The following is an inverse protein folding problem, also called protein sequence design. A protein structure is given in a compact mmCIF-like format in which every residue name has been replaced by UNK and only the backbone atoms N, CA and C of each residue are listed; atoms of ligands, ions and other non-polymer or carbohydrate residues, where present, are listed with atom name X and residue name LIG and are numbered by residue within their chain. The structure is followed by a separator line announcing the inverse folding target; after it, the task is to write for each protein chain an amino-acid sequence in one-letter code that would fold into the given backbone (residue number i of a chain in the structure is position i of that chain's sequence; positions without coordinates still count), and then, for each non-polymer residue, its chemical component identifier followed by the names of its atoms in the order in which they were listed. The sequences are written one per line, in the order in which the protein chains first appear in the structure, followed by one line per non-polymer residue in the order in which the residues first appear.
data_IF_525705596532
#
_entry.id   IF_525705596532
#
_cell.length_a   1.000
_cell.length_b   1.000
_cell.length_c   1.000
_cell.angle_alpha   90.00
_cell.angle_beta   90.00
_cell.angle_gamma   90.00
#
_symmetry.space_group_name_H-M   'P 1'
#
loop_
_entity.id
_entity.type
_entity.pdbx_description
1 polymer ?
#
# COMPACT_ATOMS: atom_id res chain seq x y z
N UNK A 1 -13.49 -21.60 -15.10
CA UNK A 1 -14.15 -21.10 -14.26
C UNK A 1 -13.17 -21.00 -12.94
N UNK A 2 -12.55 -21.81 -12.80
CA UNK A 2 -11.09 -22.16 -11.15
C UNK A 2 -10.40 -20.47 -11.19
N UNK A 3 -9.67 -19.59 -12.28
CA UNK A 3 -9.33 -19.04 -12.45
C UNK A 3 -10.16 -17.29 -12.35
N UNK A 4 -11.24 -17.33 -13.18
CA UNK A 4 -12.44 -16.35 -12.56
C UNK A 4 -12.56 -15.83 -11.35
N UNK A 5 -12.72 -16.87 -10.45
CA UNK A 5 -12.76 -16.79 -8.58
C UNK A 5 -11.88 -16.56 -7.84
N UNK A 6 -10.74 -17.47 -8.44
CA UNK A 6 -9.58 -16.97 -7.80
C UNK A 6 -8.59 -15.23 -7.79
N UNK A 7 -8.70 -14.11 -9.21
CA UNK A 7 -8.43 -13.54 -9.16
C UNK A 7 -8.93 -12.07 -8.31
N UNK A 8 -10.35 -12.33 -8.22
CA UNK A 8 -11.01 -10.76 -7.09
C UNK A 8 -10.82 -10.74 -5.66
N UNK A 9 -10.36 -12.51 -5.42
CA UNK A 9 -9.57 -12.74 -3.90
C UNK A 9 -8.55 -11.97 -3.70
N UNK A 10 -7.56 -12.84 -4.70
CA UNK A 10 -6.50 -11.79 -5.05
C UNK A 10 -6.26 -10.52 -4.85
N UNK A 11 -7.18 -9.64 -5.53
CA UNK A 11 -7.35 -8.54 -5.83
C UNK A 11 -7.65 -7.66 -4.05
N UNK A 12 -9.14 -8.29 -3.72
CA UNK A 12 -9.63 -8.18 -2.35
C UNK A 12 -8.43 -8.13 -1.30
N UNK A 13 -7.79 -8.99 -1.18
CA UNK A 13 -6.73 -9.52 -0.15
C UNK A 13 -5.43 -8.23 -0.28
N UNK A 14 -5.15 -7.81 -1.56
CA UNK A 14 -4.36 -6.94 -1.53
C UNK A 14 -4.80 -5.31 -1.26
N UNK A 15 -5.98 -4.96 -1.59
CA UNK A 15 -6.73 -3.96 -1.27
C UNK A 15 -6.87 -3.67 0.68
N UNK A 16 -7.20 -4.67 1.03
CA UNK A 16 -7.01 -4.86 2.89
C UNK A 16 -6.08 -4.52 3.09
N UNK A 17 -4.61 -5.04 2.58
CA UNK A 17 -3.64 -5.16 3.01
C UNK A 17 -2.76 -3.63 2.74
N UNK A 18 -3.35 -3.42 1.49
CA UNK A 18 -3.06 -2.08 1.19
C UNK A 18 -3.31 -0.69 2.09
N UNK A 19 -4.53 -1.01 2.15
CA UNK A 19 -5.52 0.06 3.05
C UNK A 19 -5.03 0.17 4.83
N UNK A 20 -4.38 -1.37 4.85
CA UNK A 20 -3.99 -1.44 6.85
C UNK A 20 -2.73 -0.82 6.44
N UNK A 21 -2.33 -0.67 5.70
CA UNK A 21 -0.84 -0.42 4.97
C UNK A 21 -1.14 1.34 5.73
N UNK A 22 -1.48 1.80 4.93
CA UNK A 22 -1.34 3.62 4.66
C UNK A 22 -1.86 4.31 6.31
N UNK A 23 -2.93 3.29 6.65
CA UNK A 23 -4.07 3.92 8.32
C UNK A 23 -2.40 3.88 8.91
N UNK A 24 -1.63 2.38 9.38
CA UNK A 24 -0.63 2.25 10.23
C UNK A 24 0.62 3.28 9.49
N UNK A 25 0.92 3.33 8.85
CA UNK A 25 1.95 4.36 8.25
C UNK A 25 1.80 5.88 8.11
N UNK A 26 0.97 5.84 8.82
CA UNK A 26 0.61 7.67 9.38
C UNK A 26 0.28 8.03 11.13
N UNK A 27 0.22 6.45 11.08
CA UNK A 27 0.35 6.35 12.93
C UNK A 27 2.02 6.53 13.21
N UNK A 28 2.42 5.55 12.35
CA UNK A 28 3.93 5.17 12.90
C UNK A 28 4.51 6.48 12.86
N UNK A 29 4.44 7.06 11.29
CA UNK A 29 5.24 8.30 11.59
C UNK A 29 4.78 9.87 12.47
N UNK A 30 3.80 9.81 12.57
CA UNK A 30 3.27 10.41 14.14
C UNK A 30 3.92 10.22 15.33
N UNK A 31 3.55 9.00 15.47
CA UNK A 31 3.58 8.59 17.20
C UNK A 31 4.63 8.21 17.43
N UNK A 32 5.62 7.42 16.28
CA UNK A 32 7.11 6.76 16.87
C UNK A 32 8.13 7.95 16.89
N UNK A 33 7.98 8.59 15.59
CA UNK A 33 9.25 9.59 14.72
C UNK A 33 8.57 10.87 15.29
N UNK A 34 7.70 11.30 15.83
CA UNK A 34 7.39 12.59 16.05
C UNK A 34 7.36 13.82 15.09
N UNK A 35 7.18 12.91 13.93
CA UNK A 35 7.41 14.13 13.09
C UNK A 35 6.51 15.59 13.12
N UNK A 36 6.79 16.57 12.67
CA UNK A 36 6.19 17.96 12.35
C UNK A 36 5.14 17.92 11.16
N UNK A 37 3.81 18.32 11.41
CA UNK A 37 3.13 18.50 10.54
C UNK A 37 3.56 18.21 8.69
N UNK A 38 4.42 19.49 9.33
CA UNK A 38 5.25 20.33 7.72
C UNK A 38 5.78 18.68 7.20
N UNK A 39 6.66 18.47 7.89
CA UNK A 39 7.54 17.08 7.44
C UNK A 39 6.72 16.46 6.91
N UNK A 40 5.71 15.81 7.92
CA UNK A 40 4.69 14.58 7.23
C UNK A 40 3.93 14.92 5.97
N UNK A 41 3.20 16.08 5.92
CA UNK A 41 2.89 16.96 4.89
C UNK A 41 4.03 16.61 3.44
N UNK A 42 5.27 17.54 3.52
CA UNK A 42 6.32 17.18 2.24
C UNK A 42 6.67 15.83 1.83
N UNK A 43 6.28 14.62 2.84
CA UNK A 43 6.63 13.36 2.77
C UNK A 43 5.54 13.05 1.80
N UNK A 44 4.64 13.14 2.19
CA UNK A 44 3.17 12.58 1.24
C UNK A 44 3.12 13.22 0.30
N UNK A 45 3.24 14.52 0.01
CA UNK A 45 3.66 15.14 -1.63
C UNK A 45 4.94 14.77 -2.37
N UNK A 46 5.98 14.19 -1.92
CA UNK A 46 6.58 13.51 -2.56
C UNK A 46 6.84 12.63 -3.03
N UNK A 47 5.96 11.67 -2.44
CA UNK A 47 5.61 10.00 -2.10
C UNK A 47 4.65 10.26 -3.70
N UNK A 48 3.78 11.22 -3.75
CA UNK A 48 2.80 11.16 -5.00
C UNK A 48 3.43 11.32 -5.92
N UNK A 49 4.18 12.26 -5.87
CA UNK A 49 4.56 13.20 -7.06
C UNK A 49 6.00 11.56 -7.76
N UNK A 50 6.38 11.40 -6.95
CA UNK A 50 7.12 9.89 -7.30
C UNK A 50 6.55 8.86 -7.82
N UNK A 51 5.24 8.28 -7.63
CA UNK A 51 4.52 8.14 -7.80
C UNK A 51 3.72 8.20 -9.39
N UNK A 52 3.56 9.46 -9.67
CA UNK A 52 3.13 9.56 -10.83
C UNK A 52 3.93 9.36 -12.30
N UNK A 53 5.12 9.52 -11.51
CA UNK A 53 6.51 9.25 -12.24
C UNK A 53 6.65 7.53 -13.03
N UNK A 54 5.98 6.78 -11.44
CA UNK A 54 6.30 5.15 -11.70
C UNK A 54 4.87 4.71 -12.13
N UNK A 55 3.82 5.05 -11.91
CA UNK A 55 2.71 4.73 -12.99
C UNK A 55 2.79 4.85 -14.30
N UNK A 56 3.20 6.15 -14.66
CA UNK A 56 3.49 6.41 -16.85
C UNK A 56 4.35 5.50 -16.38
N UNK A 57 5.62 5.16 -15.95
CA UNK A 57 6.23 4.34 -16.36
C UNK A 57 6.00 2.65 -16.18
N UNK A 58 4.98 2.14 -15.44
CA UNK A 58 4.20 0.82 -15.63
C UNK A 58 3.34 0.87 -16.60
N UNK A 59 2.82 1.64 -16.86
CA UNK A 59 1.83 1.98 -18.00
C UNK A 59 2.16 1.60 -19.19
N UNK A 60 3.62 2.39 -19.60
CA UNK A 60 4.40 1.96 -20.86
C UNK A 60 4.93 0.52 -20.86
N UNK A 61 5.30 0.08 -19.68
CA UNK A 61 5.75 -1.65 -19.77
C UNK A 61 4.89 -2.10 -20.08
N UNK A 62 3.77 -2.27 -19.63
CA UNK A 62 2.39 -3.08 -18.70
C UNK A 62 1.34 -2.94 -20.89
N UNK A 63 1.79 -1.82 -21.32
CA UNK A 63 1.15 -2.09 -22.45
C UNK A 63 2.56 -2.72 -23.43
N UNK A 64 3.71 -2.96 -23.77
CA UNK A 64 4.17 -4.01 -24.09
C UNK A 64 3.95 -5.01 -23.62
N UNK A 65 3.95 -5.33 -22.42
CA UNK A 65 3.87 -6.74 -21.96
C UNK A 65 2.59 -7.71 -22.12
N UNK A 66 0.96 -6.56 -22.11
CA UNK A 66 0.04 -7.07 -22.39
C UNK A 66 -0.54 -7.81 -20.91
N UNK A 67 -0.90 -8.95 -21.02
CA UNK A 67 -1.61 -9.97 -19.64
C UNK A 67 -0.54 -10.53 -19.32
N UNK A 68 1.09 -10.96 -19.55
CA UNK A 68 1.99 -11.28 -19.08
C UNK A 68 2.18 -11.11 -17.49
N UNK A 69 2.68 -12.23 -16.34
CA UNK A 69 2.32 -11.95 -14.91
C UNK A 69 3.28 -11.11 -14.70
N UNK A 70 4.50 -11.18 -15.17
CA UNK A 70 6.22 -10.86 -14.39
C UNK A 70 5.97 -9.92 -13.41
N UNK A 71 5.05 -8.47 -14.65
CA UNK A 71 5.18 -7.34 -13.53
C UNK A 71 4.17 -7.29 -12.21
N UNK A 72 3.78 -7.89 -12.04
CA UNK A 72 2.64 -8.56 -10.63
C UNK A 72 3.52 -9.19 -9.66
N UNK A 73 4.57 -10.17 -10.38
CA UNK A 73 5.41 -10.76 -9.22
C UNK A 73 6.13 -10.09 -8.83
N UNK A 74 6.96 -9.08 -9.88
CA UNK A 74 7.90 -8.51 -9.21
C UNK A 74 7.44 -7.36 -8.28
N UNK A 75 6.30 -6.98 -8.38
CA UNK A 75 5.35 -6.08 -7.56
C UNK A 75 5.20 -6.67 -5.92
N UNK A 76 4.28 -8.00 -6.43
CA UNK A 76 4.45 -8.59 -5.17
C UNK A 76 6.26 -8.86 -4.11
N UNK A 77 6.83 -9.02 -4.94
CA UNK A 77 8.32 -9.47 -4.36
C UNK A 77 8.54 -8.13 -3.27
N UNK A 78 8.60 -6.83 -4.02
CA UNK A 78 8.86 -5.62 -3.44
C UNK A 78 8.00 -5.27 -2.11
N UNK A 79 6.20 -6.20 -2.09
CA UNK A 79 5.44 -5.80 -1.48
C UNK A 79 6.24 -6.67 0.15
N UNK A 80 6.43 -7.64 -0.08
CA UNK A 80 7.19 -8.53 0.80
C UNK A 80 8.20 -8.26 1.71
N UNK A 81 8.96 -7.26 0.36
CA UNK A 81 10.45 -6.53 1.45
C UNK A 81 9.96 -5.54 2.35
N UNK A 82 8.89 -5.19 1.76
CA UNK A 82 8.73 -3.40 2.44
C UNK A 82 8.60 -3.76 4.17
N UNK A 83 8.40 -4.57 4.85
CA UNK A 83 8.58 -5.35 6.21
C UNK A 83 9.86 -4.76 6.48
N UNK A 84 10.78 -5.51 6.28
CA UNK A 84 12.50 -5.28 6.37
C UNK A 84 12.66 -3.89 6.36
N UNK A 85 12.26 -3.60 5.02
CA UNK A 85 13.11 -2.31 4.43
C UNK A 85 12.62 -1.31 5.71
N UNK A 86 11.38 -1.14 6.45
CA UNK A 86 10.84 -0.20 7.27
C UNK A 86 11.96 -0.05 8.48
N UNK A 87 12.25 -1.21 9.15
CA UNK A 87 12.86 -1.59 10.33
C UNK A 87 14.04 -1.47 10.13
N UNK A 88 14.89 -1.78 9.45
CA UNK A 88 16.43 -1.49 9.48
C UNK A 88 16.75 -0.49 8.60
N UNK A 89 15.89 -0.25 7.35
CA UNK A 89 16.30 1.77 6.26
C UNK A 89 16.13 2.34 6.81
N UNK A 90 14.46 2.48 6.91
CA UNK A 90 14.20 3.86 6.94
C UNK A 90 13.54 4.48 8.25
N UNK A 91 13.72 3.88 9.25
CA UNK A 91 13.91 3.97 10.65
C UNK A 91 14.87 4.90 11.13
N UNK A 92 16.04 4.53 10.84
CA UNK A 92 17.55 4.74 11.52
C UNK A 92 17.43 6.04 10.14
N UNK A 93 16.94 6.26 8.94
CA UNK A 93 17.51 7.31 8.10
C UNK A 93 16.60 8.84 8.20
N UNK A 94 15.39 8.39 8.55
CA UNK A 94 14.03 9.51 8.97
C UNK A 94 14.85 10.16 10.29
N UNK A 95 15.61 9.36 11.22
CA UNK A 95 16.24 10.21 12.24
C UNK A 95 17.60 10.55 12.12
N UNK A 96 18.45 10.16 11.52
CA UNK A 96 19.85 10.56 11.09
C UNK A 96 19.32 12.10 9.83
N UNK A 97 19.08 11.89 8.82
CA UNK A 97 18.95 12.63 7.50
C UNK A 97 17.35 12.63 7.17
N UNK A 98 16.45 13.65 7.55
CA UNK A 98 14.97 13.40 7.10
C UNK A 98 14.70 13.70 5.60
N UNK A 99 16.06 14.13 4.73
CA UNK A 99 15.19 14.34 3.43
C UNK A 99 15.89 13.11 2.61
N UNK A 100 17.34 12.30 3.06
CA UNK A 100 17.97 10.84 2.19
C UNK A 100 16.24 10.37 2.22
N UNK A 101 16.11 10.06 3.88
CA UNK A 101 14.81 8.99 4.32
C UNK A 101 13.56 9.42 3.02
N UNK A 102 13.27 10.63 3.18
CA UNK A 102 12.24 11.20 1.54
C UNK A 102 11.91 10.86 0.47
N UNK A 103 13.51 10.75 0.26
CA UNK A 103 13.75 10.17 -1.39
C UNK A 103 13.62 8.85 -1.48
N UNK A 104 14.22 8.19 -0.45
CA UNK A 104 14.74 6.78 -0.03
C UNK A 104 13.34 6.10 -0.68
N UNK A 105 12.41 6.37 0.69
CA UNK A 105 10.62 6.15 1.14
C UNK A 105 10.09 6.75 -0.36
N UNK A 106 10.08 7.47 -0.83
CA UNK A 106 9.39 7.87 -2.04
C UNK A 106 9.86 7.27 -3.10
N UNK A 107 10.75 6.92 -3.45
CA UNK A 107 10.93 5.31 -4.39
C UNK A 107 10.73 4.44 -3.95
N UNK A 108 10.79 3.64 -2.99
CA UNK A 108 10.43 2.50 -2.54
C UNK A 108 9.05 2.33 -2.45
N UNK A 109 8.45 3.30 -2.03
CA UNK A 109 6.79 3.28 -1.91
C UNK A 109 5.84 3.55 -2.81
N UNK A 110 6.92 4.55 -4.28
CA UNK A 110 6.58 5.01 -5.43
C UNK A 110 6.42 3.51 -6.23
N UNK A 111 7.76 2.82 -6.16
CA UNK A 111 7.28 1.52 -6.71
C UNK A 111 6.82 0.16 -6.60
N UNK A 112 6.56 0.12 -5.44
CA UNK A 112 5.67 -1.20 -5.04
C UNK A 112 4.37 -0.47 -4.61
N UNK A 113 3.95 -0.30 -3.62
CA UNK A 113 2.42 0.19 -3.40
C UNK A 113 2.16 1.13 -4.13
N UNK A 114 2.43 2.62 -4.12
CA UNK A 114 1.57 3.71 -5.08
C UNK A 114 1.02 3.13 -6.85
N UNK A 115 2.68 3.06 -7.07
CA UNK A 115 2.26 2.81 -8.73
C UNK A 115 1.84 1.33 -8.53
N UNK A 116 2.01 0.18 -7.97
CA UNK A 116 1.41 -0.85 -8.02
C UNK A 116 -0.69 -0.84 -8.28
N UNK A 117 -0.93 0.01 -7.21
CA UNK A 117 -2.53 0.31 -7.67
C UNK A 117 -3.24 0.24 -9.03
N UNK A 118 -2.46 1.56 -9.64
CA UNK A 118 -2.23 1.65 -11.23
C UNK A 118 -1.98 0.47 -11.81
N UNK A 119 -1.40 -0.49 -11.60
CA UNK A 119 -0.86 -1.20 -12.34
C UNK A 119 -2.12 -2.69 -12.25
N UNK A 120 -2.38 -2.67 -11.18
CA UNK A 120 -3.56 -3.75 -10.87
C UNK A 120 -4.81 -3.48 -11.25
N UNK A 121 -5.03 -2.08 -11.10
CA UNK A 121 -6.67 -1.15 -11.81
C UNK A 121 -6.28 -1.84 -14.02
N UNK A 122 -4.93 -1.04 -14.33
CA UNK A 122 -5.21 -1.48 -15.55
C UNK A 122 -4.83 -3.04 -16.27
N UNK A 123 -4.49 -3.47 -14.88
CA UNK A 123 -4.41 -5.40 -15.37
C UNK A 123 -5.46 -5.89 -14.89
N UNK A 124 -6.35 -5.77 -14.04
CA UNK A 124 -7.73 -6.04 -13.87
C UNK A 124 -9.12 -5.47 -15.27
N UNK A 125 -8.84 -4.61 -15.68
CA UNK A 125 -9.22 -3.88 -16.84
C UNK A 125 -9.30 -4.62 -18.15
N UNK A 126 -7.87 -4.77 -18.59
CA UNK A 126 -7.43 -6.00 -19.06
C UNK A 126 -8.08 -7.29 -19.64
N UNK A 127 -8.20 -7.80 -18.17
CA UNK A 127 -9.00 -8.97 -17.93
C UNK A 127 -10.44 -9.03 -18.11
N UNK A 128 -10.97 -8.13 -17.54
CA UNK A 128 -12.53 -7.63 -17.88
C UNK A 128 -13.21 -7.98 -18.73
N UNK A 129 -11.98 -6.64 -20.02
CA UNK A 129 -12.10 -6.83 -21.53
C UNK A 129 -11.97 -8.26 -22.31
N UNK A 130 -11.38 -8.97 -21.38
CA UNK A 130 -10.92 -10.39 -22.25
C UNK A 130 -11.97 -11.25 -22.34
N UNK A 131 -12.44 -11.45 -20.48
CA UNK A 131 -13.23 -12.38 -19.95
C UNK A 131 -14.65 -11.81 -20.15
N UNK A 132 -15.01 -10.52 -20.64
CA UNK A 132 -16.25 -10.21 -20.75
C UNK A 132 -17.32 -10.14 -19.24
N UNK A 133 -16.51 -9.61 -18.39
CA UNK A 133 -16.77 -9.37 -17.08
C UNK A 133 -17.03 -7.66 -17.00
N UNK A 134 -17.88 -7.54 -16.01
CA UNK A 134 -17.86 -5.91 -15.45
C UNK A 134 -16.93 -5.28 -14.70
N UNK A 135 -15.94 -4.66 -15.23
CA UNK A 135 -15.11 -4.09 -14.06
C UNK A 135 -15.62 -3.42 -13.21
N UNK A 136 -16.72 -3.34 -13.01
CA UNK A 136 -17.41 -2.45 -11.81
C UNK A 136 -18.01 -3.11 -10.64
N UNK A 137 -18.16 -4.73 -11.34
CA UNK A 137 -18.48 -5.05 -10.28
C UNK A 137 -16.74 -5.60 -9.66
N UNK A 138 -15.60 -6.00 -9.92
CA UNK A 138 -14.59 -5.93 -9.40
C UNK A 138 -14.58 -4.75 -8.61
N UNK A 139 -14.38 -3.52 -8.94
CA UNK A 139 -14.42 -2.36 -7.96
C UNK A 139 -15.00 -2.24 -7.18
N UNK A 140 -16.04 -2.64 -7.16
CA UNK A 140 -17.26 -2.54 -5.87
C UNK A 140 -16.28 -3.61 -4.55
N UNK A 141 -15.43 -4.71 -5.47
CA UNK A 141 -14.94 -5.58 -4.39
C UNK A 141 -13.96 -5.12 -3.74
N UNK A 142 -13.10 -4.14 -4.36
CA UNK A 142 -12.14 -3.59 -3.65
C UNK A 142 -12.49 -2.33 -3.08
N UNK A 143 -13.92 -1.56 -2.96
CA UNK A 143 -14.48 -0.94 -2.35
C UNK A 143 -15.14 -1.06 -0.87
N UNK A 144 -15.24 -2.58 -0.88
CA UNK A 144 -15.53 -3.37 0.24
C UNK A 144 -14.40 -3.95 1.34
N UNK A 145 -13.82 -4.11 0.17
CA UNK A 145 -12.39 -4.20 1.06
C UNK A 145 -11.69 -3.32 1.83
N UNK A 146 -11.97 -2.47 1.11
CA UNK A 146 -11.34 -0.71 1.89
C UNK A 146 -12.32 -0.69 3.62
N UNK A 147 -13.66 -0.15 3.03
CA UNK A 147 -14.45 -0.59 4.09
C UNK A 147 -14.13 -0.80 4.96
N UNK A 148 -13.80 -2.59 5.40
CA UNK A 148 -13.59 -3.55 6.24
C UNK A 148 -12.37 -3.40 6.60
N UNK A 149 -11.19 -3.04 5.98
CA UNK A 149 -9.78 -2.60 6.48
C UNK A 149 -9.65 -1.53 7.39
N UNK A 150 -10.70 -0.50 6.94
CA UNK A 150 -10.98 0.45 8.09
C UNK A 150 -11.23 0.58 9.19
N UNK A 151 -12.79 -0.92 9.28
CA UNK A 151 -13.33 -0.75 10.12
C UNK A 151 -12.54 -1.94 11.44
N UNK A 152 -11.80 -2.13 11.21
CA UNK A 152 -10.80 -3.80 12.10
C UNK A 152 -10.31 -2.78 13.06
N UNK A 153 -9.34 -2.13 12.67
CA UNK A 153 -8.28 -1.17 13.29
C UNK A 153 -9.37 -0.31 14.42
N UNK A 154 -9.96 0.39 14.11
CA UNK A 154 -11.04 1.61 14.29
C UNK A 154 -11.93 0.77 15.63
N UNK A 155 -12.56 -0.47 15.74
CA UNK A 155 -13.24 -1.55 16.33
C UNK A 155 -12.05 -1.75 17.50
N UNK A 156 -10.78 -2.29 17.16
CA UNK A 156 -9.97 -2.69 17.89
C UNK A 156 -9.72 -1.84 18.73
N UNK A 157 -9.64 -0.66 18.51
CA UNK A 157 -9.10 0.73 19.39
C UNK A 157 -10.04 1.35 19.97
N UNK A 158 -11.25 1.02 19.88
CA UNK A 158 -12.38 1.40 20.90
C UNK A 158 -12.69 0.22 21.90
N UNK A 159 -12.50 -0.97 21.61
CA UNK A 159 -12.87 -1.95 22.74
C UNK A 159 -11.53 -2.30 23.72
N UNK A 160 -10.28 -1.67 23.58
CA UNK A 160 -9.22 -1.83 24.31
C UNK A 160 -9.31 -0.61 24.98
N UNK A 161 -9.13 -0.46 26.33
CA UNK A 161 -9.46 0.98 26.84
C UNK A 161 -8.54 1.20 26.87
N UNK A 162 -7.76 2.90 26.67
CA UNK A 162 -6.60 3.44 26.58
C UNK A 162 -5.52 3.14 27.90
N UNK A 163 -6.21 2.84 29.13
CA UNK A 163 -5.38 3.54 30.26
C UNK A 163 -4.75 2.46 31.00
N UNK A 164 -4.19 0.77 31.33
CA UNK A 164 -3.79 0.11 31.63
C UNK A 164 -2.57 -0.90 31.17
N UNK A 165 -2.17 -0.62 29.99
CA UNK A 165 -1.08 -1.44 30.09
C UNK A 165 -0.03 -1.56 28.53
N UNK A 166 0.96 -0.70 28.94
CA UNK A 166 1.62 -0.48 27.79
C UNK A 166 2.09 -1.63 27.18
N UNK A 167 1.59 -2.91 26.71
CA UNK A 167 1.74 -3.65 25.56
C UNK A 167 0.54 -3.27 24.97
N UNK A 168 -0.39 -2.74 25.12
CA UNK A 168 -1.13 -2.50 23.82
C UNK A 168 -0.72 -1.16 22.91
N UNK A 169 -0.08 -0.49 23.51
CA UNK A 169 0.91 0.88 22.43
C UNK A 169 2.04 -0.53 21.61
N UNK A 170 2.39 -1.55 22.19
CA UNK A 170 3.29 -2.13 21.27
C UNK A 170 2.82 -2.74 20.21
N UNK A 171 1.54 -3.58 20.29
CA UNK A 171 0.75 -4.19 19.31
C UNK A 171 0.19 -2.92 18.28
N UNK A 172 -0.15 -1.68 18.83
CA UNK A 172 -0.78 -0.73 17.36
C UNK A 172 0.60 -0.07 16.97
N UNK A 173 2.13 -0.48 17.16
CA UNK A 173 3.01 0.25 16.38
C UNK A 173 3.63 -0.93 15.38
N UNK A 174 3.09 -2.00 15.69
CA UNK A 174 4.02 -3.46 14.52
C UNK A 174 2.79 -4.47 13.69
N UNK A 175 1.49 -3.79 14.27
CA UNK A 175 0.47 -4.34 13.21
C UNK A 175 0.08 -3.85 11.99
#
# INVERSE_FOLDING_TARGET
MRTIVLHPVTHFSFFISWSLWWSLYAIWLKGHLGLTGTELGTLYSVNQFTSILFMMFYGIVQDKLGLKKPLIWCMSFILVLTGPFMIYVYEPLLQSNFSVGLILGALFFGLGYLAGCGLLDSFTEKMARNFHFEYGTARAWDLLAMLLARSLPAYFLVSVPISTSGWSRYLALYL
#
